data_IF_202470216509
#
_entry.id   IF_202470216509
#
_cell.length_a   1.000
_cell.length_b   1.000
_cell.length_c   1.000
_cell.angle_alpha   90.00
_cell.angle_beta   90.00
_cell.angle_gamma   90.00
#
_symmetry.space_group_name_H-M   'P 1'
#
loop_
_entity.id
_entity.type
_entity.pdbx_description
1 polymer ?
#
# COMPACT_ATOMS: atom_id res chain seq x y z
N UNK A 1 -7.54 4.69 8.10
CA UNK A 1 -8.96 4.80 9.40
C UNK A 1 -9.40 5.85 8.16
N UNK A 2 -10.40 5.39 6.94
CA UNK A 2 -10.82 5.90 5.71
C UNK A 2 -11.93 4.84 5.77
N UNK A 3 -13.00 5.70 5.18
CA UNK A 3 -14.55 4.36 4.94
C UNK A 3 -14.14 4.20 3.53
N UNK A 4 -14.27 2.77 3.30
CA UNK A 4 -14.43 2.33 1.82
C UNK A 4 -15.70 3.22 0.61
N UNK A 5 -16.52 3.66 0.94
CA UNK A 5 -17.15 4.19 0.18
C UNK A 5 -16.23 5.96 -0.73
N UNK A 6 -15.41 6.66 0.11
CA UNK A 6 -14.62 7.37 -0.17
C UNK A 6 -13.48 7.26 -1.09
N UNK A 7 -12.45 5.61 -0.76
CA UNK A 7 -11.94 4.81 -1.32
C UNK A 7 -12.67 4.89 -2.48
N UNK A 8 -13.69 4.02 -3.16
CA UNK A 8 -14.13 4.23 -4.14
C UNK A 8 -14.87 5.31 -4.92
N UNK A 9 -15.02 6.61 -4.63
CA UNK A 9 -15.51 7.91 -5.13
C UNK A 9 -14.33 8.16 -5.56
N UNK A 10 -12.85 7.85 -4.55
CA UNK A 10 -11.52 8.82 -5.26
C UNK A 10 -11.52 8.46 -6.41
N UNK A 11 -11.52 7.02 -6.18
CA UNK A 11 -11.08 6.17 -7.65
C UNK A 11 -12.06 6.01 -9.20
N UNK A 12 -12.90 6.22 -8.81
CA UNK A 12 -13.86 6.60 -9.74
C UNK A 12 -13.76 8.17 -10.36
N UNK A 13 -13.55 8.67 -9.91
CA UNK A 13 -12.66 10.09 -9.92
C UNK A 13 -11.65 10.34 -10.58
N UNK A 14 -11.29 9.57 -10.99
CA UNK A 14 -9.77 8.90 -11.41
C UNK A 14 -8.04 9.05 -10.91
N UNK A 15 -8.64 9.26 -9.62
CA UNK A 15 -7.36 9.45 -8.35
C UNK A 15 -6.65 8.53 -8.65
N UNK A 16 -5.56 8.22 -8.03
CA UNK A 16 -4.63 7.06 -7.41
C UNK A 16 -4.59 7.53 -5.83
N UNK A 17 -4.87 6.35 -5.09
CA UNK A 17 -5.54 6.05 -3.88
C UNK A 17 -4.33 5.07 -3.27
N UNK A 18 -3.75 6.05 -2.69
CA UNK A 18 -2.60 4.88 -1.54
C UNK A 18 -3.49 5.17 -0.01
N UNK A 19 -3.40 4.13 0.58
CA UNK A 19 -3.84 3.54 2.00
C UNK A 19 -3.13 3.23 2.71
N UNK A 20 -2.86 3.56 4.25
CA UNK A 20 -1.97 3.04 5.16
C UNK A 20 -3.53 1.80 5.93
N UNK A 21 -3.71 0.63 6.16
CA UNK A 21 -4.73 0.15 6.77
C UNK A 21 -3.98 -1.02 7.67
N UNK A 22 -4.09 -1.36 8.97
CA UNK A 22 -4.03 -2.69 9.84
C UNK A 22 -5.00 -3.55 8.97
N UNK A 23 -6.16 -3.71 8.61
CA UNK A 23 -6.55 -5.07 7.90
C UNK A 23 -6.56 -5.39 6.43
N UNK A 24 -5.90 -5.90 6.09
CA UNK A 24 -5.60 -6.79 4.36
C UNK A 24 -7.43 -6.43 4.09
N UNK A 25 -8.38 -7.29 4.59
CA UNK A 25 -9.45 -7.69 4.26
C UNK A 25 -10.34 -6.43 4.61
N UNK A 26 -10.34 -5.03 5.20
CA UNK A 26 -10.97 -3.71 4.84
C UNK A 26 -11.36 -3.61 3.87
N UNK A 27 -12.94 -2.75 3.50
CA UNK A 27 -13.11 -2.25 2.03
C UNK A 27 -12.46 -1.30 1.58
N UNK A 28 -11.52 -0.86 2.40
CA UNK A 28 -10.47 0.52 1.38
C UNK A 28 -9.53 0.03 1.02
N UNK A 29 -8.76 -1.41 1.95
CA UNK A 29 -7.28 -1.63 1.55
C UNK A 29 -7.64 -2.29 -0.11
N UNK A 30 -8.95 -3.30 -0.40
CA UNK A 30 -8.92 -3.86 -1.56
C UNK A 30 -9.43 -3.03 -2.24
N UNK A 31 -10.06 -1.42 -2.22
CA UNK A 31 -10.55 -0.90 -3.23
C UNK A 31 -9.36 0.22 -3.47
N UNK A 32 -7.98 0.65 -2.62
CA UNK A 32 -7.29 1.43 -3.04
C UNK A 32 -6.37 0.81 -4.18
N UNK A 33 -5.32 1.52 -4.80
CA UNK A 33 -4.70 1.20 -5.61
C UNK A 33 -3.29 0.64 -5.51
N UNK A 34 -3.00 1.30 -4.11
CA UNK A 34 -2.00 0.38 -3.03
C UNK A 34 -2.12 0.39 -1.81
N UNK A 35 -2.00 -0.49 -0.71
CA UNK A 35 -2.13 -0.76 0.98
C UNK A 35 -0.90 -1.04 1.21
N UNK A 36 -0.58 0.24 2.63
CA UNK A 36 -0.22 -0.47 3.28
C UNK A 36 -0.57 -1.27 4.47
N UNK A 37 -0.24 -2.78 4.40
CA UNK A 37 -0.57 -3.36 6.01
C UNK A 37 0.48 -2.71 7.21
N UNK A 38 -0.48 -2.09 8.03
CA UNK A 38 0.85 -1.41 8.54
C UNK A 38 0.06 -0.44 10.25
N UNK A 39 0.60 -0.43 11.20
CA UNK A 39 0.20 0.77 12.38
C UNK A 39 0.65 1.96 11.24
N UNK A 40 0.10 3.38 11.51
CA UNK A 40 0.39 4.18 10.63
C UNK A 40 1.68 5.21 11.10
N UNK A 41 1.72 5.18 12.81
CA UNK A 41 2.97 5.43 13.68
C UNK A 41 4.26 4.52 13.31
N UNK A 42 4.35 4.01 12.85
CA UNK A 42 5.16 2.82 12.35
C UNK A 42 5.33 2.77 10.83
N UNK A 43 4.11 2.94 10.45
CA UNK A 43 4.36 3.27 8.55
C UNK A 43 5.09 4.67 8.31
N UNK A 44 4.42 5.54 9.00
CA UNK A 44 5.29 6.95 7.87
C UNK A 44 6.74 7.17 8.42
N UNK A 45 7.23 6.80 9.76
CA UNK A 45 8.99 6.69 10.03
C UNK A 45 9.48 6.10 8.60
N UNK A 46 9.11 4.83 8.65
CA UNK A 46 9.73 3.71 7.30
C UNK A 46 9.31 4.40 6.47
N UNK A 47 8.53 4.55 5.94
CA UNK A 47 8.36 5.08 4.49
C UNK A 47 8.72 6.39 4.10
N UNK A 48 9.11 7.34 4.82
CA UNK A 48 10.01 8.74 5.00
C UNK A 48 11.31 8.36 4.56
N UNK A 49 12.19 7.06 5.79
CA UNK A 49 13.57 6.66 5.29
C UNK A 49 13.24 5.75 4.13
N UNK A 50 12.58 4.97 3.65
CA UNK A 50 12.88 4.71 2.09
C UNK A 50 12.67 5.73 0.73
N UNK A 51 11.98 6.64 1.07
CA UNK A 51 11.86 7.92 0.22
C UNK A 51 13.31 8.28 0.14
N UNK A 52 13.94 9.13 1.55
CA UNK A 52 15.11 10.00 1.19
C UNK A 52 16.08 8.97 1.12
N UNK A 53 15.96 7.47 1.33
CA UNK A 53 17.03 6.77 0.49
C UNK A 53 16.85 6.80 -1.23
N UNK A 54 15.51 6.54 -1.83
CA UNK A 54 15.02 6.56 -3.00
C UNK A 54 15.35 7.88 -3.96
N UNK A 55 15.73 8.92 -3.65
CA UNK A 55 16.02 9.93 -3.73
C UNK A 55 17.63 10.02 -3.67
N UNK A 56 18.30 9.44 -3.01
CA UNK A 56 19.93 9.62 -3.19
C UNK A 56 20.05 8.64 -4.42
N UNK A 57 19.40 7.79 -5.35
CA UNK A 57 19.71 6.99 -6.32
C UNK A 57 19.55 7.33 -7.61
N UNK A 58 20.10 7.40 -8.56
CA UNK A 58 20.56 7.58 -10.12
C UNK A 58 19.37 7.27 -10.59
N UNK A 59 18.33 8.33 -10.80
CA UNK A 59 16.97 7.99 -11.45
C UNK A 59 16.60 7.16 -12.84
N UNK A 60 17.32 7.03 -13.55
CA UNK A 60 17.28 6.76 -15.21
C UNK A 60 16.03 5.71 -15.47
N UNK A 61 16.79 4.42 -15.07
CA UNK A 61 16.35 3.04 -15.67
C UNK A 61 15.71 2.44 -14.29
N UNK A 62 15.33 2.52 -13.15
CA UNK A 62 14.72 1.76 -12.40
C UNK A 62 13.26 2.09 -11.91
N UNK A 63 12.64 3.06 -12.30
CA UNK A 63 11.43 3.81 -12.05
C UNK A 63 10.22 3.65 -12.69
N UNK A 64 10.75 2.52 -14.18
CA UNK A 64 9.99 2.92 -15.51
C UNK A 64 9.51 1.45 -14.87
N UNK A 65 10.43 0.27 -14.04
CA UNK A 65 10.12 -0.98 -14.44
C UNK A 65 9.49 -1.39 -12.98
N UNK A 66 9.42 -0.51 -11.98
CA UNK A 66 8.59 -1.40 -10.70
C UNK A 66 7.55 -1.16 -10.46
N UNK A 67 6.63 -0.21 -11.21
CA UNK A 67 4.89 -0.10 -11.44
C UNK A 67 4.67 -1.27 -11.81
N UNK A 68 5.25 -1.92 -13.01
CA UNK A 68 4.95 -2.72 -13.73
C UNK A 68 4.56 -4.33 -13.28
N UNK A 69 5.35 -4.71 -11.92
CA UNK A 69 5.24 -5.74 -11.26
C UNK A 69 4.65 -5.99 -10.24
N UNK A 70 3.76 -4.76 -9.37
CA UNK A 70 3.85 -4.28 -8.36
C UNK A 70 1.82 -4.81 -8.43
N UNK A 71 1.27 -5.73 -7.31
CA UNK A 71 -0.20 -5.54 -7.54
C UNK A 71 -0.55 -5.73 -5.67
N UNK A 72 -1.32 -4.97 -5.75
CA UNK A 72 -2.23 -4.72 -4.45
C UNK A 72 -2.65 -5.86 -4.01
N UNK A 73 -3.43 -6.44 -5.18
CA UNK A 73 -4.09 -7.97 -4.58
C UNK A 73 -3.40 -9.21 -4.15
N UNK A 74 -1.87 -9.10 -4.53
CA UNK A 74 -0.84 -10.18 -4.04
C UNK A 74 -0.44 -9.57 -2.92
N UNK A 75 -0.05 -8.49 -2.48
CA UNK A 75 0.01 -7.77 -1.42
C UNK A 75 -0.66 -7.92 0.50
N UNK A 76 -2.15 -7.83 -0.19
CA UNK A 76 -2.82 -8.28 0.62
C UNK A 76 -3.04 -9.78 0.89
N UNK A 77 -3.18 -10.69 -0.30
CA UNK A 77 -3.36 -12.23 0.11
C UNK A 77 -1.70 -12.70 0.78
N UNK A 78 -0.57 -11.76 0.80
CA UNK A 78 0.51 -12.27 1.65
C UNK A 78 0.39 -11.38 2.82
N UNK A 79 -0.53 -10.66 3.08
CA UNK A 79 -0.51 -10.25 4.68
C UNK A 79 -1.74 -10.83 5.13
N UNK A 80 -2.70 -11.10 4.51
CA UNK A 80 -3.63 -12.39 5.09
C UNK A 80 -3.10 -13.44 6.15
N UNK A 81 -2.56 -14.00 4.92
CA UNK A 81 -1.39 -15.24 4.99
C UNK A 81 -0.48 -15.17 5.87
N UNK A 82 0.17 -14.44 6.33
CA UNK A 82 1.26 -13.87 7.57
C UNK A 82 0.13 -13.69 8.85
N UNK A 83 -0.68 -12.86 8.40
CA UNK A 83 -2.02 -12.81 9.96
C UNK A 83 -2.71 -14.58 10.48
N UNK A 84 -2.45 -15.13 9.28
CA UNK A 84 -2.88 -16.90 10.17
C UNK A 84 -2.15 -17.42 10.36
N UNK A 85 -0.85 -17.05 9.81
CA UNK A 85 0.30 -17.90 10.38
C UNK A 85 0.54 -17.33 11.89
N UNK A 86 0.82 -16.12 11.93
CA UNK A 86 0.75 -15.91 13.74
C UNK A 86 0.03 -16.19 14.68
N UNK A 87 -1.17 -17.10 14.22
CA UNK A 87 -2.06 -17.66 15.18
C UNK A 87 -1.96 -19.16 15.25
N UNK A 88 -0.36 -19.92 15.22
CA UNK A 88 -0.04 -20.82 15.33
C UNK A 88 0.76 -21.16 16.80
#
# INVERSE_FOLDING_TARGET
LEDGDRCLALRKSGKKVVTVDLSPLSRTARTAHITIVDNIVRCLPLLNKEIEKLKKKSQMDTWESLPKRYSNTKILLEAEQALRTVKG
#
